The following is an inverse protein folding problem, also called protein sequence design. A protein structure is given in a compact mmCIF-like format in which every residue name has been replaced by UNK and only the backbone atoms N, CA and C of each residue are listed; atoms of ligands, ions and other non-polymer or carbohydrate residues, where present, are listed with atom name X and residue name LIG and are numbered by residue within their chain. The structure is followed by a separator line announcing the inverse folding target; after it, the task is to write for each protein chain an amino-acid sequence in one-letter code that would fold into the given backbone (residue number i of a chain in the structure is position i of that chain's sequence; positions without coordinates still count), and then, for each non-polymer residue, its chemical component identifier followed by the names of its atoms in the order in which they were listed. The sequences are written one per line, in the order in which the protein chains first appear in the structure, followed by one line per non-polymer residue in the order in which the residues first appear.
data_IF_869321576396
#
_entry.id   IF_869321576396
#
_cell.length_a   1.000
_cell.length_b   1.000
_cell.length_c   1.000
_cell.angle_alpha   90.00
_cell.angle_beta   90.00
_cell.angle_gamma   90.00
#
_symmetry.space_group_name_H-M   'P 1'
#
loop_
_entity.id
_entity.type
_entity.pdbx_description
1 polymer ?
#
# COMPACT_ATOMS: atom_id res chain seq x y z
N UNK A 1 -26.86 -14.56 -12.34
CA UNK A 1 -27.53 -13.92 -13.56
C UNK A 1 -27.95 -15.54 -13.54
N UNK A 2 -28.75 -15.74 -15.11
CA UNK A 2 -28.92 -17.61 -15.56
C UNK A 2 -28.35 -18.10 -16.30
N UNK A 3 -26.99 -16.64 -16.90
CA UNK A 3 -25.86 -16.89 -17.96
C UNK A 3 -26.19 -17.84 -19.17
N UNK A 4 -28.13 -17.96 -19.83
CA UNK A 4 -28.11 -18.67 -20.69
C UNK A 4 -27.64 -18.47 -22.34
N UNK A 5 -27.08 -16.72 -22.20
CA UNK A 5 -26.10 -16.48 -23.30
C UNK A 5 -25.34 -17.10 -23.32
N UNK A 6 -24.42 -17.11 -22.11
CA UNK A 6 -22.98 -17.41 -22.05
C UNK A 6 -22.99 -18.73 -22.56
N UNK A 7 -24.11 -20.03 -21.92
CA UNK A 7 -23.88 -21.00 -22.44
C UNK A 7 -23.93 -21.55 -23.56
N UNK A 8 -24.61 -20.77 -24.39
CA UNK A 8 -25.39 -20.76 -25.87
C UNK A 8 -24.30 -20.72 -26.89
N UNK A 9 -23.28 -19.21 -26.20
CA UNK A 9 -21.84 -19.19 -26.93
C UNK A 9 -20.73 -20.31 -26.94
N UNK A 10 -20.94 -20.72 -25.63
CA UNK A 10 -19.66 -21.87 -25.59
C UNK A 10 -20.09 -22.71 -25.79
N UNK A 11 -21.11 -23.45 -26.58
CA UNK A 11 -21.89 -24.43 -27.05
C UNK A 11 -21.47 -24.11 -28.76
N UNK A 12 -21.35 -23.11 -29.14
CA UNK A 12 -21.22 -22.64 -30.82
C UNK A 12 -19.91 -22.42 -30.95
N UNK A 13 -19.11 -22.35 -29.49
CA UNK A 13 -17.30 -22.81 -29.56
C UNK A 13 -16.74 -24.14 -29.58
N UNK A 14 -17.81 -25.19 -29.56
CA UNK A 14 -17.01 -26.26 -28.84
C UNK A 14 -17.33 -27.07 -27.76
N UNK A 15 -16.91 -25.93 -26.49
CA UNK A 15 -17.55 -26.59 -25.61
C UNK A 15 -18.50 -26.93 -25.30
N UNK A 16 -18.11 -28.50 -24.16
CA UNK A 16 -19.48 -29.37 -23.62
C UNK A 16 -19.47 -29.57 -22.65
N UNK A 17 -18.42 -28.54 -21.89
CA UNK A 17 -18.66 -29.39 -20.02
C UNK A 17 -18.11 -28.05 -19.30
N UNK A 18 -18.10 -28.11 -18.50
CA UNK A 18 -18.25 -26.92 -17.70
C UNK A 18 -18.18 -27.66 -16.15
N UNK A 19 -17.38 -26.71 -15.41
CA UNK A 19 -17.92 -26.62 -13.92
C UNK A 19 -18.49 -25.39 -13.34
N UNK A 20 -19.97 -25.43 -12.63
CA UNK A 20 -20.61 -25.21 -12.57
C UNK A 20 -21.52 -24.65 -10.85
N UNK A 21 -20.97 -24.03 -10.25
CA UNK A 21 -20.83 -23.64 -8.80
C UNK A 21 -19.80 -25.24 -7.64
N UNK A 22 -18.66 -25.74 -8.45
CA UNK A 22 -18.80 -26.82 -8.20
C UNK A 22 -18.64 -28.14 -8.71
N UNK A 23 -19.91 -28.16 -8.88
CA UNK A 23 -20.89 -29.39 -10.00
C UNK A 23 -20.02 -29.42 -11.50
N UNK A 24 -19.80 -30.48 -11.75
CA UNK A 24 -19.56 -30.96 -13.52
C UNK A 24 -20.83 -31.00 -14.00
N UNK A 25 -21.51 -30.47 -15.16
CA UNK A 25 -21.94 -30.29 -15.83
C UNK A 25 -21.86 -30.25 -17.32
N UNK A 26 -22.49 -30.75 -18.42
CA UNK A 26 -22.94 -30.88 -19.85
C UNK A 26 -23.45 -29.56 -20.07
N UNK A 27 -22.92 -28.56 -20.81
CA UNK A 27 -23.46 -27.47 -21.34
C UNK A 27 -24.54 -27.43 -22.19
N UNK A 28 -24.98 -28.99 -22.69
CA UNK A 28 -25.81 -29.13 -23.67
C UNK A 28 -27.23 -29.30 -23.00
N UNK A 29 -27.14 -29.60 -21.66
CA UNK A 29 -28.57 -29.82 -20.29
C UNK A 29 -28.93 -28.39 -19.75
N UNK A 30 -30.51 -27.67 -19.84
CA UNK A 30 -30.83 -26.83 -18.65
C UNK A 30 -30.74 -26.62 -17.86
N UNK A 31 -29.80 -25.75 -17.42
CA UNK A 31 -28.89 -25.69 -15.92
C UNK A 31 -29.87 -24.83 -14.99
N UNK A 32 -30.95 -24.22 -15.62
CA UNK A 32 -31.94 -23.60 -14.64
C UNK A 32 -31.44 -23.42 -13.28
N UNK A 33 -30.44 -22.04 -13.39
CA UNK A 33 -29.48 -21.20 -12.81
C UNK A 33 -30.51 -19.56 -12.39
N UNK A 34 -30.05 -19.81 -11.10
CA UNK A 34 -31.21 -18.62 -10.37
C UNK A 34 -30.47 -17.50 -10.66
N UNK A 35 -31.56 -16.64 -11.28
CA UNK A 35 -30.98 -15.17 -12.27
C UNK A 35 -30.48 -14.50 -10.46
N UNK A 36 -31.07 -14.39 -9.32
CA UNK A 36 -30.39 -13.57 -8.16
C UNK A 36 -29.30 -13.81 -7.60
N UNK A 37 -28.35 -14.93 -7.82
CA UNK A 37 -27.32 -15.67 -7.22
C UNK A 37 -26.37 -15.34 -8.07
N UNK A 38 -25.60 -15.47 -7.41
CA UNK A 38 -24.00 -15.03 -7.67
C UNK A 38 -23.40 -16.83 -7.95
N UNK A 39 -22.60 -16.58 -9.51
CA UNK A 39 -22.52 -18.07 -9.93
C UNK A 39 -21.31 -18.47 -10.21
N UNK A 40 -20.18 -19.19 -9.89
CA UNK A 40 -19.09 -19.49 -10.46
C UNK A 40 -19.05 -20.37 -11.54
N UNK A 41 -18.18 -20.12 -12.89
CA UNK A 41 -18.62 -20.85 -13.97
C UNK A 41 -17.17 -21.34 -15.00
N UNK A 42 -17.15 -22.42 -14.57
CA UNK A 42 -15.71 -22.57 -15.11
C UNK A 42 -15.42 -23.91 -16.20
N UNK A 43 -15.07 -23.13 -17.79
CA UNK A 43 -15.10 -24.09 -18.67
C UNK A 43 -14.57 -24.96 -18.69
N UNK A 44 -14.49 -26.54 -19.02
CA UNK A 44 -13.21 -27.64 -19.29
C UNK A 44 -12.50 -27.57 -20.71
N UNK A 45 -11.29 -26.60 -20.88
CA UNK A 45 -10.90 -26.75 -21.88
C UNK A 45 -10.07 -28.05 -22.36
N UNK A 46 -9.23 -29.01 -21.38
CA UNK A 46 -8.61 -30.24 -22.09
C UNK A 46 -8.64 -31.09 -20.77
N UNK A 47 -8.18 -32.13 -20.62
CA UNK A 47 -8.13 -33.37 -20.32
C UNK A 47 -7.00 -33.74 -20.31
N UNK A 48 -5.76 -33.63 -19.67
CA UNK A 48 -4.26 -34.37 -20.38
C UNK A 48 -3.64 -34.80 -18.77
N UNK A 49 -2.65 -35.80 -19.36
CA UNK A 49 -2.23 -36.71 -18.61
C UNK A 49 -1.17 -36.57 -18.52
N UNK A 50 -0.38 -36.22 -17.50
CA UNK A 50 0.53 -35.82 -17.33
C UNK A 50 2.21 -36.60 -17.45
N UNK A 51 3.17 -36.10 -18.94
CA UNK A 51 3.85 -36.84 -18.86
C UNK A 51 4.83 -35.79 -20.09
N UNK A 52 6.23 -36.72 -20.73
CA UNK A 52 7.10 -36.03 -21.69
C UNK A 52 6.65 -35.50 -22.82
N UNK A 53 5.50 -36.25 -23.34
CA UNK A 53 4.85 -36.24 -24.78
C UNK A 53 3.92 -35.29 -24.86
N UNK A 54 3.62 -34.62 -23.72
CA UNK A 54 2.14 -33.24 -24.14
C UNK A 54 2.39 -32.20 -24.14
N UNK A 55 3.81 -31.52 -24.41
CA UNK A 55 3.57 -29.79 -24.71
C UNK A 55 3.15 -29.00 -25.33
N UNK A 56 3.00 -29.71 -26.48
CA UNK A 56 2.31 -28.60 -27.20
C UNK A 56 1.07 -28.65 -27.35
N UNK A 57 -0.16 -29.94 -26.96
CA UNK A 57 -1.38 -29.50 -26.65
C UNK A 57 -1.37 -28.76 -25.34
N UNK A 58 -0.56 -29.30 -23.98
CA UNK A 58 -0.83 -28.21 -22.82
C UNK A 58 -0.81 -27.05 -23.40
N UNK A 59 0.43 -26.55 -24.01
CA UNK A 59 0.43 -25.08 -24.83
C UNK A 59 -0.69 -24.58 -25.06
N UNK A 60 -1.16 -25.58 -26.11
CA UNK A 60 -2.58 -25.43 -27.11
C UNK A 60 -3.85 -24.81 -26.09
N UNK A 61 -3.91 -25.77 -25.11
CA UNK A 61 -5.12 -25.66 -23.83
C UNK A 61 -4.45 -24.66 -23.13
N UNK A 62 -3.77 -24.20 -22.41
CA UNK A 62 -3.07 -23.08 -22.07
C UNK A 62 -3.98 -21.76 -22.87
N UNK A 63 -2.80 -21.74 -23.75
CA UNK A 63 -3.86 -20.39 -25.03
C UNK A 63 -5.00 -20.46 -25.08
N UNK A 64 -6.01 -21.09 -25.16
CA UNK A 64 -7.07 -21.39 -25.21
C UNK A 64 -7.86 -20.63 -23.83
N UNK A 65 -7.45 -21.26 -22.54
CA UNK A 65 -8.08 -21.00 -21.97
C UNK A 65 -7.35 -19.65 -20.95
N UNK A 66 -6.35 -18.98 -21.78
CA UNK A 66 -6.28 -17.98 -21.45
C UNK A 66 -6.67 -16.49 -22.43
N UNK A 67 -7.41 -16.94 -23.28
CA UNK A 67 -8.34 -15.96 -24.63
C UNK A 67 -9.81 -16.16 -24.02
N UNK A 68 -10.14 -17.67 -23.70
CA UNK A 68 -11.11 -17.45 -23.17
C UNK A 68 -11.87 -16.83 -21.77
N UNK A 69 -10.71 -16.78 -20.68
CA UNK A 69 -10.88 -16.33 -19.74
C UNK A 69 -10.62 -14.76 -19.55
N UNK A 70 -9.79 -14.10 -20.31
CA UNK A 70 -9.18 -12.91 -20.39
C UNK A 70 -7.74 -12.87 -19.38
N UNK A 71 -7.63 -14.53 -19.15
CA UNK A 71 -6.00 -13.93 -18.70
C UNK A 71 -5.48 -15.13 -17.60
N UNK A 72 -6.84 -16.15 -16.92
CA UNK A 72 -6.74 -17.08 -15.91
C UNK A 72 -6.71 -18.27 -15.93
N UNK A 73 -6.11 -19.00 -15.98
CA UNK A 73 -6.37 -20.84 -16.16
C UNK A 73 -6.29 -21.37 -14.60
N UNK A 74 -6.93 -22.11 -14.60
CA UNK A 74 -7.19 -23.19 -13.50
C UNK A 74 -7.28 -24.55 -13.66
N UNK A 75 -5.90 -25.12 -12.52
CA UNK A 75 -5.39 -26.38 -13.26
C UNK A 75 -5.77 -27.22 -12.43
N UNK A 76 -6.65 -28.41 -12.74
CA UNK A 76 -7.04 -29.20 -11.62
C UNK A 76 -6.39 -30.39 -12.02
N UNK A 77 -5.48 -30.59 -10.67
CA UNK A 77 -4.83 -32.45 -10.71
C UNK A 77 -5.36 -33.38 -10.03
N UNK A 78 -5.63 -34.69 -10.51
CA UNK A 78 -6.34 -35.59 -9.54
C UNK A 78 -5.22 -37.02 -9.91
N UNK A 79 -4.48 -37.18 -8.46
CA UNK A 79 -4.08 -38.44 -8.27
C UNK A 79 -5.32 -39.77 -8.49
N UNK A 80 -4.67 -40.33 -9.11
CA UNK A 80 -5.29 -41.92 -9.27
C UNK A 80 -4.53 -43.25 -8.04
N UNK A 81 -5.44 -42.93 -7.55
CA UNK A 81 -5.09 -44.26 -6.45
C UNK A 81 -4.62 -45.53 -7.69
N UNK A 82 -3.21 -45.70 -7.54
CA UNK A 82 -2.74 -46.96 -7.80
C UNK A 82 -2.99 -48.01 -7.14
N UNK A 83 -4.49 -48.29 -7.30
CA UNK A 83 -4.98 -50.16 -6.93
C UNK A 83 -6.11 -50.36 -7.70
N UNK A 84 -5.61 -50.76 -9.19
CA UNK A 84 -5.58 -51.68 -9.79
C UNK A 84 -5.04 -52.39 -10.78
N UNK A 85 -4.04 -52.91 -10.15
CA UNK A 85 -3.58 -53.93 -10.58
C UNK A 85 -4.26 -55.06 -9.79
N UNK A 86 -4.95 -56.29 -10.74
CA UNK A 86 -4.61 -57.88 -10.59
C UNK A 86 -5.26 -57.81 -9.30
N UNK A 87 -6.64 -58.10 -9.38
CA UNK A 87 -7.39 -59.40 -9.48
C UNK A 87 -8.84 -59.43 -9.85
N UNK A 88 -9.46 -60.19 -10.38
CA UNK A 88 -10.76 -61.04 -10.98
C UNK A 88 -11.10 -61.34 -9.40
N UNK A 89 -12.14 -60.89 -8.58
CA UNK A 89 -12.98 -61.75 -7.82
C UNK A 89 -14.25 -61.74 -8.98
N UNK A 90 -15.30 -62.91 -9.12
CA UNK A 90 -16.14 -62.94 -9.29
C UNK A 90 -17.23 -62.43 -8.13
N UNK A 91 -17.83 -61.85 -7.93
CA UNK A 91 -19.15 -61.66 -7.10
C UNK A 91 -19.92 -60.13 -6.93
N UNK A 92 -20.95 -60.17 -6.57
CA UNK A 92 -22.25 -58.95 -6.74
C UNK A 92 -21.42 -57.62 -5.72
N UNK A 93 -21.66 -56.73 -6.05
CA UNK A 93 -21.20 -55.05 -5.44
C UNK A 93 -21.88 -54.95 -4.20
N UNK A 94 -20.22 -55.03 -3.03
CA UNK A 94 -20.64 -54.32 -1.61
C UNK A 94 -20.99 -53.18 -2.08
N UNK A 95 -22.40 -52.55 -1.30
CA UNK A 95 -23.30 -51.53 -1.23
C UNK A 95 -22.29 -50.83 0.02
N UNK A 96 -21.27 -50.12 -0.32
CA UNK A 96 -20.15 -49.50 0.43
C UNK A 96 -20.42 -48.18 0.27
N UNK A 97 -20.90 -46.93 1.02
CA UNK A 97 -20.90 -45.68 1.66
C UNK A 97 -19.71 -45.38 2.29
N UNK A 98 -18.54 -44.85 1.55
CA UNK A 98 -17.67 -44.72 2.02
C UNK A 98 -16.61 -43.81 0.47
N UNK A 99 -16.89 -42.47 0.75
CA UNK A 99 -16.28 -41.52 -0.49
C UNK A 99 -14.83 -41.94 0.61
N UNK A 100 -13.82 -42.43 -0.77
CA UNK A 100 -12.49 -42.50 -0.77
C UNK A 100 -12.06 -40.49 -0.92
N UNK A 101 -12.12 -39.71 -0.04
CA UNK A 101 -11.39 -38.30 -0.12
C UNK A 101 -10.12 -38.50 -1.48
N UNK A 102 -10.41 -38.03 -2.36
CA UNK A 102 -9.25 -37.73 -3.48
C UNK A 102 -8.48 -36.94 -3.39
N UNK A 103 -7.41 -36.32 -2.94
CA UNK A 103 -6.57 -35.25 -2.88
C UNK A 103 -6.85 -34.31 -4.33
N UNK A 104 -7.47 -33.91 -4.53
CA UNK A 104 -7.66 -33.03 -5.38
C UNK A 104 -6.75 -31.59 -5.14
N UNK A 105 -5.97 -31.17 -6.21
CA UNK A 105 -5.07 -30.14 -6.04
C UNK A 105 -5.57 -29.04 -6.84
N UNK A 106 -6.32 -28.21 -6.64
CA UNK A 106 -6.37 -27.23 -7.61
C UNK A 106 -5.33 -26.06 -7.81
N UNK A 107 -4.84 -25.26 -8.40
CA UNK A 107 -4.04 -24.01 -8.82
C UNK A 107 -4.65 -23.09 -9.92
N UNK A 108 -4.40 -21.68 -9.62
CA UNK A 108 -5.07 -20.90 -10.54
C UNK A 108 -3.76 -20.01 -11.22
N UNK A 109 -3.58 -19.97 -12.29
CA UNK A 109 -2.67 -19.42 -13.06
C UNK A 109 -3.52 -18.02 -13.32
N UNK A 110 -2.92 -16.98 -13.92
CA UNK A 110 -2.60 -15.31 -14.03
C UNK A 110 -1.82 -15.03 -15.27
N UNK A 111 -1.64 -14.74 -16.21
CA UNK A 111 -1.05 -14.17 -17.55
C UNK A 111 -0.63 -12.28 -16.66
N UNK A 112 -1.54 -11.73 -16.16
CA UNK A 112 -1.05 -10.45 -15.78
C UNK A 112 -0.44 -11.09 -13.96
N UNK A 113 -0.08 -9.91 -13.65
CA UNK A 113 0.69 -9.63 -12.50
C UNK A 113 -1.00 -9.65 -11.81
N UNK A 114 -1.34 -10.55 -10.73
CA UNK A 114 -2.41 -10.38 -10.13
C UNK A 114 -2.81 -11.20 -9.25
N UNK A 115 -3.22 -11.52 -8.52
CA UNK A 115 -3.57 -12.37 -6.62
C UNK A 115 -4.90 -13.27 -7.26
N UNK A 116 -4.23 -14.72 -7.76
CA UNK A 116 -5.34 -15.44 -7.85
C UNK A 116 -6.10 -15.53 -6.55
N UNK A 117 -5.58 -15.20 -5.31
CA UNK A 117 -7.16 -15.40 -3.81
C UNK A 117 -7.66 -14.40 -3.59
N UNK A 118 -7.11 -12.91 -4.21
CA UNK A 118 -7.74 -11.66 -3.66
C UNK A 118 -7.59 -10.57 -4.84
N UNK A 119 -7.89 -10.57 -6.20
CA UNK A 119 -8.32 -10.79 -7.35
C UNK A 119 -7.76 -9.55 -7.54
N UNK A 120 -6.84 -9.23 -6.67
CA UNK A 120 -5.64 -7.59 -7.22
C UNK A 120 -5.24 -7.90 -7.97
N UNK A 121 -5.16 -6.68 -9.04
CA UNK A 121 -4.22 -6.62 -10.33
C UNK A 121 -2.75 -5.51 -9.79
N UNK A 122 -2.17 -5.63 -10.13
CA UNK A 122 -0.85 -4.79 -10.18
C UNK A 122 0.21 -4.64 -11.17
N UNK A 123 0.69 -3.63 -11.32
CA UNK A 123 1.23 -3.35 -12.87
C UNK A 123 2.53 -3.87 -12.59
N UNK A 124 3.24 -4.16 -13.75
CA UNK A 124 4.42 -4.77 -14.24
C UNK A 124 5.75 -4.22 -13.45
N UNK A 125 6.35 -4.74 -12.58
CA UNK A 125 7.28 -4.21 -12.06
C UNK A 125 8.10 -3.00 -12.62
N UNK A 126 8.80 -1.56 -12.93
CA UNK A 126 9.70 -0.86 -13.59
C UNK A 126 10.09 -0.33 -12.71
N UNK A 127 11.53 0.40 -12.83
CA UNK A 127 12.36 1.04 -11.97
C UNK A 127 11.90 2.34 -11.52
N UNK A 128 10.95 2.71 -11.86
CA UNK A 128 10.22 4.35 -11.60
C UNK A 128 9.11 3.57 -10.85
N UNK A 129 8.51 2.21 -10.40
CA UNK A 129 7.34 1.88 -9.52
C UNK A 129 8.02 1.78 -7.83
N UNK A 130 9.41 1.92 -8.02
CA UNK A 130 10.50 1.51 -6.92
C UNK A 130 11.05 3.46 -6.52
N UNK A 131 10.56 4.31 -7.26
CA UNK A 131 11.09 5.64 -6.78
C UNK A 131 9.91 6.47 -6.13
N UNK A 132 10.08 7.01 -4.94
CA UNK A 132 9.94 7.88 -4.39
C UNK A 132 9.28 8.97 -5.07
N UNK A 133 10.15 9.61 -5.73
CA UNK A 133 9.99 10.82 -6.44
C UNK A 133 9.04 10.69 -7.72
N UNK A 134 8.48 9.60 -7.77
CA UNK A 134 7.66 9.43 -9.03
C UNK A 134 6.14 8.99 -8.84
N UNK A 135 5.24 9.46 -9.60
CA UNK A 135 4.13 9.57 -9.49
C UNK A 135 3.45 7.92 -9.09
N UNK A 136 4.27 6.45 -10.19
CA UNK A 136 3.99 5.83 -10.14
C UNK A 136 4.83 5.16 -8.27
N UNK A 137 5.54 4.90 -8.26
CA UNK A 137 5.73 4.61 -7.13
C UNK A 137 5.65 5.33 -5.67
N UNK A 138 5.60 6.49 -5.67
CA UNK A 138 5.40 7.02 -4.43
C UNK A 138 4.23 7.04 -3.13
N UNK A 139 4.32 6.96 -2.28
CA UNK A 139 2.99 6.74 -1.35
C UNK A 139 2.14 8.31 -1.53
N UNK A 140 0.84 7.74 -2.39
CA UNK A 140 0.01 9.14 -2.69
C UNK A 140 -0.33 9.80 -1.73
N UNK A 141 -0.56 9.20 -0.07
CA UNK A 141 -0.84 10.39 0.75
C UNK A 141 -0.07 10.59 1.62
N UNK A 142 1.59 10.56 1.18
CA UNK A 142 2.42 11.61 1.58
C UNK A 142 3.20 12.19 0.67
N UNK A 143 2.56 12.10 -0.10
CA UNK A 143 3.49 12.33 -1.95
C UNK A 143 5.08 11.86 -1.93
N UNK A 144 5.70 10.96 -1.43
CA UNK A 144 6.84 10.57 -1.13
C UNK A 144 7.30 10.98 -0.17
N UNK A 145 7.12 11.81 0.33
CA UNK A 145 8.30 12.13 1.43
C UNK A 145 8.29 11.45 2.69
N UNK A 146 7.30 10.78 3.10
CA UNK A 146 7.58 9.97 4.44
C UNK A 146 7.11 10.13 5.62
N UNK A 147 6.82 11.57 5.52
CA UNK A 147 6.76 12.11 6.60
C UNK A 147 5.36 12.98 6.16
N UNK A 148 4.60 13.10 7.23
CA UNK A 148 3.27 14.62 6.81
C UNK A 148 3.74 15.71 8.32
N UNK A 149 3.63 17.06 7.90
CA UNK A 149 2.86 17.97 8.94
C UNK A 149 1.19 17.57 9.59
N UNK A 150 1.38 17.13 10.43
CA UNK A 150 -0.03 16.82 11.43
C UNK A 150 0.06 17.95 12.54
N UNK A 151 -1.19 18.05 12.89
CA UNK A 151 -1.51 19.21 13.85
C UNK A 151 -1.51 18.11 15.37
N UNK A 152 -1.23 18.83 16.19
CA UNK A 152 -1.00 18.33 17.81
C UNK A 152 -1.93 18.89 18.13
N UNK A 153 -3.27 18.09 18.90
CA UNK A 153 -3.92 18.40 19.51
C UNK A 153 -3.66 19.78 20.78
N UNK A 154 -2.43 19.15 21.39
CA UNK A 154 -2.17 19.79 22.68
C UNK A 154 -1.24 21.03 22.10
N UNK A 155 -0.76 21.79 21.21
CA UNK A 155 -0.33 22.54 20.61
C UNK A 155 -1.22 23.54 20.15
N UNK A 156 -2.36 22.99 19.44
CA UNK A 156 -3.62 23.69 18.90
C UNK A 156 -4.10 24.10 20.34
N UNK A 157 -4.63 24.03 21.44
CA UNK A 157 -5.40 24.46 23.08
C UNK A 157 -4.38 25.42 23.10
N UNK A 158 -4.92 26.05 24.10
CA UNK A 158 -4.39 27.19 24.56
C UNK A 158 -4.31 27.36 26.09
N UNK A 159 -5.78 26.76 26.29
CA UNK A 159 -6.03 26.45 27.42
C UNK A 159 -7.72 25.67 27.50
N UNK A 160 -7.65 24.40 28.48
CA UNK A 160 -8.55 23.30 28.36
C UNK A 160 -9.29 24.04 29.31
N UNK A 161 -9.24 24.83 30.23
CA UNK A 161 -10.11 25.54 30.96
C UNK A 161 -11.36 26.74 30.48
N UNK A 162 -10.61 27.11 28.63
CA UNK A 162 -11.53 28.05 28.34
C UNK A 162 -12.62 27.11 26.86
N UNK A 163 -13.96 27.58 26.54
CA UNK A 163 -14.45 27.12 25.60
C UNK A 163 -14.18 27.41 24.03
N UNK A 164 -14.76 26.84 23.50
CA UNK A 164 -14.37 27.13 22.22
C UNK A 164 -14.49 28.59 21.29
N UNK A 165 -15.94 29.16 22.39
CA UNK A 165 -16.01 30.49 22.17
C UNK A 165 -15.07 31.56 22.39
N UNK A 166 -14.63 31.14 23.61
CA UNK A 166 -13.36 32.30 23.94
C UNK A 166 -12.29 31.91 23.69
N UNK A 167 -11.81 31.26 22.99
CA UNK A 167 -11.24 30.64 21.84
C UNK A 167 -9.91 29.67 22.39
N UNK A 168 -10.96 28.73 22.73
CA UNK A 168 -9.91 27.52 23.28
C UNK A 168 -8.58 26.55 22.29
N UNK A 169 -8.49 27.05 21.00
CA UNK A 169 -8.29 26.93 19.80
C UNK A 169 -7.26 28.18 19.62
N UNK A 170 -5.91 28.01 19.47
CA UNK A 170 -5.18 28.93 19.37
C UNK A 170 -5.25 29.95 17.95
N UNK A 171 -5.70 28.92 16.85
CA UNK A 171 -5.61 29.07 15.59
C UNK A 171 -6.60 29.68 15.32
N UNK A 172 -7.88 29.88 15.73
CA UNK A 172 -9.49 30.21 15.44
C UNK A 172 -9.41 31.72 16.22
N UNK A 173 -8.46 31.65 17.44
CA UNK A 173 -9.07 32.62 18.01
C UNK A 173 -10.75 32.86 18.97
N UNK A 174 -10.71 33.68 19.08
CA UNK A 174 -12.14 34.07 20.00
C UNK A 174 -13.39 34.37 18.58
N UNK A 175 -14.07 33.44 19.02
CA UNK A 175 -15.20 33.48 17.78
C UNK A 175 -15.48 34.87 17.70
N UNK A 176 -15.62 35.78 18.88
CA UNK A 176 -15.63 37.46 18.55
C UNK A 176 -15.28 37.96 16.97
N UNK A 177 -14.16 37.58 16.83
CA UNK A 177 -13.50 37.87 15.63
C UNK A 177 -13.68 37.22 14.48
N UNK A 178 -14.21 35.68 14.70
CA UNK A 178 -14.58 35.17 13.02
C UNK A 178 -15.35 35.75 12.46
N UNK A 179 -15.45 35.68 10.99
CA UNK A 179 -16.22 36.11 9.96
C UNK A 179 -17.56 35.50 10.25
N UNK A 180 -18.54 36.15 9.71
CA UNK A 180 -19.67 35.94 9.71
C UNK A 180 -20.23 34.52 9.20
N UNK A 181 -19.87 34.35 8.28
CA UNK A 181 -19.83 33.30 7.18
C UNK A 181 -19.45 31.79 8.17
N UNK A 182 -18.14 31.96 8.33
CA UNK A 182 -17.64 30.53 9.33
C UNK A 182 -18.02 30.58 10.66
N UNK A 183 -18.69 31.87 11.69
CA UNK A 183 -19.48 31.56 12.14
C UNK A 183 -20.85 30.66 12.48
N UNK A 184 -21.33 30.75 10.87
CA UNK A 184 -22.96 30.36 11.09
C UNK A 184 -22.80 28.57 10.63
N UNK A 185 -21.18 28.27 9.70
CA UNK A 185 -20.84 26.69 9.68
C UNK A 185 -20.47 26.15 10.81
N UNK A 186 -19.87 26.49 11.56
CA UNK A 186 -19.34 26.04 13.00
C UNK A 186 -20.95 25.98 14.13
N UNK A 187 -21.72 26.86 13.95
CA UNK A 187 -23.04 26.53 14.66
C UNK A 187 -23.84 25.77 14.18
N UNK A 188 -23.71 25.54 12.90
CA UNK A 188 -24.59 24.15 12.29
C UNK A 188 -24.22 23.13 12.11
N UNK A 189 -22.78 22.82 12.63
CA UNK A 189 -21.69 21.54 12.98
C UNK A 189 -22.03 21.35 14.55
N UNK A 190 -21.86 21.78 15.18
CA UNK A 190 -21.92 22.36 16.63
C UNK A 190 -23.55 21.73 17.17
N UNK A 191 -24.69 22.29 16.56
CA UNK A 191 -26.30 22.13 16.43
C UNK A 191 -26.05 20.22 16.26
N UNK A 192 -25.42 19.75 15.07
CA UNK A 192 -25.51 18.45 14.37
C UNK A 192 -24.65 17.55 15.43
N UNK A 193 -23.85 17.80 16.02
CA UNK A 193 -23.02 17.22 16.86
C UNK A 193 -23.66 17.03 18.25
N UNK A 194 -24.59 18.40 18.91
CA UNK A 194 -25.01 18.01 19.95
C UNK A 194 -26.34 16.99 19.78
N UNK A 195 -26.82 17.32 18.58
CA UNK A 195 -28.08 16.23 18.48
C UNK A 195 -27.52 14.63 18.59
N UNK A 196 -26.45 14.54 17.89
CA UNK A 196 -25.25 13.31 17.83
C UNK A 196 -25.11 12.59 19.27
N UNK A 197 -24.56 13.64 19.79
CA UNK A 197 -23.80 13.69 21.30
C UNK A 197 -24.88 13.32 22.42
N UNK A 198 -26.56 13.71 22.14
CA UNK A 198 -27.01 13.56 23.24
C UNK A 198 -26.56 15.28 23.96
N UNK A 199 -25.81 16.35 23.81
CA UNK A 199 -25.60 17.52 24.36
C UNK A 199 -26.83 18.66 24.77
N UNK A 200 -26.68 19.33 25.28
CA UNK A 200 -27.73 19.93 25.12
C UNK A 200 -27.89 21.32 24.15
N UNK A 201 -28.92 21.90 23.66
CA UNK A 201 -28.19 22.72 22.23
C UNK A 201 -27.75 24.00 22.66
N UNK A 202 -27.29 24.38 21.96
CA UNK A 202 -26.16 25.66 22.06
C UNK A 202 -25.10 26.00 23.36
N UNK A 203 -25.06 24.84 23.25
CA UNK A 203 -23.89 24.39 24.39
C UNK A 203 -21.88 23.81 24.04
N UNK A 204 -22.26 23.27 22.93
CA UNK A 204 -21.06 22.49 22.69
C UNK A 204 -19.97 23.30 22.58
N UNK A 205 -20.36 24.83 22.10
CA UNK A 205 -19.65 26.49 21.43
C UNK A 205 -19.23 26.78 22.92
N UNK A 206 -19.84 26.45 23.85
CA UNK A 206 -19.91 27.89 25.13
C UNK A 206 -19.27 27.48 26.14
N UNK A 207 -19.09 25.69 26.26
CA UNK A 207 -18.69 24.98 27.49
C UNK A 207 -17.42 24.78 27.38
N UNK A 208 -16.48 24.51 28.82
CA UNK A 208 -15.32 24.56 28.59
C UNK A 208 -15.12 23.32 27.93
N UNK A 209 -13.83 23.41 27.34
CA UNK A 209 -12.92 22.77 26.40
C UNK A 209 -12.82 20.89 27.34
N UNK A 210 -12.17 21.28 28.64
CA UNK A 210 -12.44 19.82 29.56
C UNK A 210 -13.81 19.08 29.68
N UNK A 211 -14.87 19.64 30.01
CA UNK A 211 -16.09 19.63 29.93
C UNK A 211 -16.98 18.92 28.68
N UNK A 212 -16.27 18.64 27.59
CA UNK A 212 -16.90 18.30 26.85
C UNK A 212 -16.65 16.84 26.50
N UNK A 213 -17.68 15.65 26.21
CA UNK A 213 -17.28 14.71 25.69
C UNK A 213 -16.57 14.75 24.70
N UNK A 214 -15.71 13.42 24.89
CA UNK A 214 -14.45 13.13 23.87
C UNK A 214 -14.99 12.71 22.29
N UNK A 215 -16.00 12.21 22.23
CA UNK A 215 -16.55 11.90 21.01
C UNK A 215 -17.25 13.31 20.24
N UNK A 216 -17.59 14.06 21.22
CA UNK A 216 -18.22 15.78 20.88
C UNK A 216 -16.85 16.25 20.39
N UNK A 217 -15.61 16.23 20.93
CA UNK A 217 -14.30 16.74 20.62
C UNK A 217 -13.98 16.39 19.42
N UNK A 218 -13.65 15.12 19.20
CA UNK A 218 -13.28 14.01 18.17
C UNK A 218 -14.03 14.72 16.64
N UNK A 219 -15.58 14.67 16.76
CA UNK A 219 -16.48 15.09 15.56
C UNK A 219 -16.33 16.84 15.34
N UNK A 220 -15.98 17.38 16.40
CA UNK A 220 -15.87 18.73 16.01
C UNK A 220 -14.48 19.01 15.71
N UNK A 221 -13.47 18.72 15.68
CA UNK A 221 -11.92 18.23 15.25
C UNK A 221 -11.72 17.66 13.45
N UNK A 222 -12.32 16.21 13.64
CA UNK A 222 -12.28 15.25 12.90
C UNK A 222 -13.77 15.04 11.66
N UNK A 223 -14.46 15.78 11.80
CA UNK A 223 -15.74 16.02 11.24
C UNK A 223 -16.61 14.91 11.33
N UNK A 224 -17.14 15.14 11.00
CA UNK A 224 -19.19 14.64 11.08
C UNK A 224 -18.98 12.78 10.15
N UNK A 225 -17.87 12.74 9.11
CA UNK A 225 -18.29 11.63 8.32
C UNK A 225 -18.64 12.48 7.02
N UNK A 226 -19.68 11.14 6.67
CA UNK A 226 -20.66 11.68 5.58
C UNK A 226 -22.27 11.81 6.52
N UNK A 227 -22.20 12.01 7.80
CA UNK A 227 -23.44 12.85 8.43
C UNK A 227 -23.87 13.98 7.51
N UNK A 228 -25.43 14.12 6.96
CA UNK A 228 -25.48 15.51 6.58
C UNK A 228 -25.63 16.72 7.60
N UNK A 229 -24.78 17.87 7.72
CA UNK A 229 -25.09 19.22 8.53
C UNK A 229 -25.74 20.07 7.77
N UNK A 230 -27.05 20.80 8.49
CA UNK A 230 -27.94 21.89 7.89
C UNK A 230 -27.28 23.01 8.55
N UNK A 231 -26.88 24.02 7.67
CA UNK A 231 -26.44 25.05 8.07
C UNK A 231 -27.41 26.49 7.99
N UNK A 232 -27.27 27.27 9.01
CA UNK A 232 -28.74 27.84 8.84
C UNK A 232 -28.20 29.56 9.01
N UNK A 233 -28.40 30.35 7.85
CA UNK A 233 -27.74 31.68 8.22
C UNK A 233 -29.20 32.73 8.21
N UNK A 234 -28.90 33.49 8.96
CA UNK A 234 -30.02 34.75 9.22
C UNK A 234 -29.38 35.77 8.62
N UNK A 235 -30.32 36.28 7.59
CA UNK A 235 -30.31 37.88 6.96
C UNK A 235 -31.57 38.73 7.14
N UNK A 236 -31.62 39.87 6.69
CA UNK A 236 -32.49 40.84 7.24
C UNK A 236 -33.73 40.05 6.16
N UNK A 237 -34.24 39.30 5.54
CA UNK A 237 -35.19 39.08 4.93
C UNK A 237 -35.88 37.70 5.44
N UNK A 238 -35.06 37.26 6.07
CA UNK A 238 -35.54 35.59 6.97
C UNK A 238 -34.39 34.86 7.08
N UNK A 239 -34.20 33.72 7.43
CA UNK A 239 -33.63 32.53 7.68
C UNK A 239 -33.34 31.69 6.57
N UNK A 240 -32.10 31.46 5.80
CA UNK A 240 -31.52 30.95 4.72
C UNK A 240 -30.94 28.84 5.34
N UNK A 241 -31.46 28.33 4.78
CA UNK A 241 -30.68 26.72 5.32
C UNK A 241 -29.85 26.15 3.70
N UNK A 242 -28.81 25.64 4.08
CA UNK A 242 -28.20 24.63 3.08
C UNK A 242 -27.80 23.80 3.58
N UNK A 243 -27.38 22.50 2.68
CA UNK A 243 -27.53 21.10 3.69
C UNK A 243 -25.46 21.26 3.41
N UNK A 244 -25.04 20.57 3.52
CA UNK A 244 -23.86 20.24 3.36
C UNK A 244 -22.52 19.18 4.32
N UNK A 245 -21.45 18.80 4.29
CA UNK A 245 -20.62 17.83 5.23
C UNK A 245 -19.71 19.15 6.05
N UNK A 246 -19.41 18.24 7.40
CA UNK A 246 -18.33 18.68 7.87
C UNK A 246 -17.20 18.26 8.06
N UNK A 247 -16.23 18.60 7.30
CA UNK A 247 -14.58 17.79 7.29
C UNK A 247 -14.55 18.31 8.63
N UNK A 248 -14.48 18.70 9.22
CA UNK A 248 -13.65 18.85 10.48
C UNK A 248 -12.65 20.73 10.75
N UNK A 249 -12.51 20.46 11.92
CA UNK A 249 -11.16 21.98 11.76
C UNK A 249 -9.78 21.35 11.34
N UNK A 250 -9.20 20.03 11.65
CA UNK A 250 -8.11 19.42 11.46
C UNK A 250 -8.45 19.78 9.74
N UNK A 251 -9.04 18.90 9.06
CA UNK A 251 -8.68 18.78 7.69
C UNK A 251 -8.96 19.98 7.15
N UNK A 252 -9.79 21.23 7.60
CA UNK A 252 -9.36 22.62 7.15
C UNK A 252 -8.73 22.85 7.40
N UNK A 253 -7.57 23.13 8.31
CA UNK A 253 -6.38 23.94 8.65
C UNK A 253 -5.46 23.10 7.92
N UNK A 254 -5.53 21.45 7.53
CA UNK A 254 -4.56 20.63 6.69
C UNK A 254 -4.32 21.16 5.03
N UNK A 255 -5.85 21.12 4.79
CA UNK A 255 -6.26 22.03 3.29
C UNK A 255 -5.29 22.92 3.19
N UNK A 256 -5.90 24.34 3.83
CA UNK A 256 -5.26 26.04 4.54
C UNK A 256 -3.74 25.56 4.22
N UNK A 257 -3.22 24.43 4.92
CA UNK A 257 -1.41 24.56 5.16
C UNK A 257 -1.03 23.72 3.56
N UNK A 258 -1.96 23.01 2.87
CA UNK A 258 -1.32 22.20 1.65
C UNK A 258 -1.73 23.19 0.38
N UNK A 259 -2.68 23.73 0.46
CA UNK A 259 -3.26 24.55 -0.79
C UNK A 259 -2.96 26.36 -0.41
N UNK A 260 -2.30 26.58 0.56
CA UNK A 260 -2.66 27.43 0.92
C UNK A 260 -1.06 28.54 0.59
N UNK A 261 -1.83 29.50 -0.03
CA UNK A 261 -0.30 30.50 -1.45
C UNK A 261 0.02 31.23 -0.65
N UNK A 262 -0.43 32.20 0.60
CA UNK A 262 0.43 32.53 1.75
C UNK A 262 1.46 32.05 2.76
N UNK A 263 2.84 32.48 2.24
CA UNK A 263 4.20 32.02 3.03
C UNK A 263 3.80 32.19 4.76
N UNK A 264 3.79 33.43 5.11
CA UNK A 264 3.85 33.75 6.57
C UNK A 264 2.35 33.17 7.55
N UNK A 265 1.47 32.92 6.39
CA UNK A 265 -0.04 32.09 7.20
C UNK A 265 0.58 30.59 7.33
N UNK A 266 0.93 29.97 6.33
CA UNK A 266 1.99 28.45 6.34
C UNK A 266 2.93 28.51 7.63
N UNK A 267 3.62 29.35 7.92
CA UNK A 267 4.91 29.33 8.70
C UNK A 267 4.07 29.96 10.25
N UNK A 268 2.92 30.51 10.94
CA UNK A 268 2.10 30.48 11.09
C UNK A 268 1.70 28.98 11.84
N UNK A 269 0.88 28.31 10.86
CA UNK A 269 0.15 26.84 11.14
C UNK A 269 1.43 26.14 11.65
N UNK A 270 2.52 26.30 11.01
CA UNK A 270 3.66 25.28 11.20
C UNK A 270 4.05 25.16 12.93
N UNK A 271 4.03 26.58 13.82
CA UNK A 271 3.86 25.96 15.06
C UNK A 271 3.27 25.53 15.80
N UNK A 272 2.01 24.98 15.02
CA UNK A 272 1.46 24.19 15.81
C UNK A 272 1.62 22.74 15.31
N UNK A 273 2.47 22.54 14.42
CA UNK A 273 2.49 20.65 13.65
C UNK A 273 3.64 20.12 14.06
N UNK A 274 3.32 19.27 14.33
CA UNK A 274 4.82 18.35 14.08
C UNK A 274 5.10 17.40 12.64
N UNK A 275 6.25 17.04 12.60
CA UNK A 275 6.38 16.22 11.76
C UNK A 275 6.30 14.64 11.67
N UNK A 276 5.44 14.14 11.49
CA UNK A 276 5.27 12.82 11.95
C UNK A 276 5.54 11.73 10.76
N UNK A 277 5.89 10.42 11.10
CA UNK A 277 6.20 9.67 10.29
C UNK A 277 4.82 9.19 9.38
N UNK A 278 4.21 8.82 8.04
CA UNK A 278 3.29 8.92 7.41
C UNK A 278 2.95 7.33 7.99
N UNK A 279 1.32 7.83 8.50
CA UNK A 279 0.71 6.46 8.63
C UNK A 279 0.43 5.30 7.53
N UNK A 280 -0.26 5.91 6.62
CA UNK A 280 0.15 4.63 5.47
C UNK A 280 1.31 4.11 5.08
N UNK A 281 2.54 4.74 5.03
CA UNK A 281 3.37 4.05 4.32
C UNK A 281 4.76 3.72 5.26
N UNK A 282 4.57 4.27 7.01
CA UNK A 282 5.05 4.27 7.96
C UNK A 282 6.38 4.59 7.43
N UNK A 283 6.60 5.56 7.13
CA UNK A 283 7.95 6.48 6.49
C UNK A 283 8.50 6.04 5.10
N UNK A 284 8.02 5.01 4.84
CA UNK A 284 8.83 4.18 3.90
C UNK A 284 8.73 5.01 2.36
N UNK A 285 7.71 5.95 2.30
CA UNK A 285 7.56 6.72 1.32
C UNK A 285 6.97 5.97 -0.26
N UNK A 286 7.36 4.98 0.37
CA UNK A 286 6.80 4.25 -1.37
C UNK A 286 5.28 3.53 -1.50
N UNK A 287 4.73 3.55 -2.37
CA UNK A 287 2.84 3.01 -2.46
C UNK A 287 3.50 1.68 -2.03
N UNK A 288 1.60 0.77 -1.49
CA UNK A 288 2.00 -0.63 -1.55
C UNK A 288 2.44 -1.51 -1.75
N UNK A 289 2.28 -1.83 -3.58
CA UNK A 289 2.94 -2.63 -4.14
C UNK A 289 4.48 -2.56 -4.23
N UNK A 290 4.74 -1.76 -4.43
CA UNK A 290 6.23 -1.43 -4.18
C UNK A 290 7.16 -1.90 -3.17
N UNK A 291 6.55 -1.77 -2.30
CA UNK A 291 6.74 -2.61 -0.84
C UNK A 291 7.15 -3.89 -0.46
N UNK A 292 5.72 -4.23 -1.33
CA UNK A 292 5.58 -6.32 -1.74
C UNK A 292 6.53 -6.77 -2.64
N UNK A 293 7.19 -6.16 -3.15
CA UNK A 293 8.45 -6.63 -3.93
C UNK A 293 9.83 -7.11 -2.92
N UNK A 294 9.98 -8.21 -2.76
CA UNK A 294 11.08 -8.58 -1.62
C UNK A 294 12.64 -9.19 -2.78
N UNK A 295 13.48 -9.21 -2.12
CA UNK A 295 14.96 -10.08 -2.46
C UNK A 295 15.53 -10.87 -1.23
N UNK A 296 15.44 -12.40 -1.66
CA UNK A 296 16.16 -12.70 -0.79
C UNK A 296 17.97 -13.03 -0.67
N UNK A 297 18.39 -12.98 0.51
CA UNK A 297 19.66 -13.43 0.42
C UNK A 297 19.80 -14.36 1.52
N UNK A 298 21.08 -14.83 1.21
CA UNK A 298 21.37 -16.33 2.52
C UNK A 298 21.65 -16.14 3.52
N UNK A 299 22.47 -14.58 3.39
CA UNK A 299 23.26 -13.92 4.77
C UNK A 299 21.90 -13.20 5.58
N UNK A 300 21.93 -14.00 6.86
CA UNK A 300 20.94 -13.20 7.92
C UNK A 300 21.71 -12.10 8.32
N UNK A 301 20.92 -11.30 8.03
CA UNK A 301 21.43 -9.47 8.23
C UNK A 301 20.33 -8.69 8.65
N UNK A 302 19.92 -8.43 9.92
CA UNK A 302 19.34 -8.09 10.63
C UNK A 302 18.27 -8.73 11.06
N UNK A 303 16.89 -8.33 11.43
CA UNK A 303 15.95 -9.06 11.12
C UNK A 303 14.95 -9.60 10.10
N UNK A 304 16.39 -10.27 9.30
CA UNK A 304 15.58 -11.33 8.12
C UNK A 304 14.78 -12.22 8.00
N UNK A 305 13.39 -11.59 7.65
CA UNK A 305 12.24 -12.66 7.41
C UNK A 305 12.64 -13.90 6.20
N UNK A 306 11.83 -15.24 7.09
CA UNK A 306 12.36 -15.87 5.74
C UNK A 306 11.57 -15.74 4.27
N UNK A 307 10.89 -14.79 4.08
CA UNK A 307 10.06 -14.47 3.43
C UNK A 307 11.12 -13.31 2.04
N UNK A 308 12.71 -12.80 2.75
CA UNK A 308 13.18 -11.79 2.17
C UNK A 308 13.06 -10.25 2.43
N UNK A 309 14.11 -9.34 2.05
CA UNK A 309 13.70 -8.14 2.34
C UNK A 309 13.08 -7.16 0.65
N UNK A 310 12.41 -6.29 1.31
CA UNK A 310 11.67 -5.23 0.57
C UNK A 310 12.62 -4.28 0.38
N UNK A 311 12.61 -3.17 -0.51
CA UNK A 311 13.73 -2.24 -0.90
C UNK A 311 13.79 -1.18 0.31
N UNK A 312 12.63 -0.69 1.03
CA UNK A 312 12.73 0.14 2.25
C UNK A 312 13.57 -0.58 3.41
N UNK A 313 13.62 -1.78 3.58
CA UNK A 313 14.10 -2.43 4.58
C UNK A 313 15.05 -2.85 4.06
N UNK A 314 15.86 -3.00 2.87
CA UNK A 314 17.16 -3.08 2.63
C UNK A 314 17.99 -1.50 2.78
N UNK A 315 16.79 -0.56 2.17
CA UNK A 315 17.40 0.89 2.66
C UNK A 315 17.74 1.70 3.96
N UNK A 316 16.84 0.77 5.64
CA UNK A 316 16.99 0.79 6.58
C UNK A 316 18.18 -0.30 6.81
N UNK A 317 19.26 -0.91 6.52
CA UNK A 317 19.94 -1.39 6.84
C UNK A 317 21.16 -0.03 7.06
N UNK A 318 22.35 -0.95 8.00
CA UNK A 318 23.40 -0.05 7.77
C UNK A 318 24.38 -0.18 6.32
N UNK A 319 25.59 0.51 6.03
CA UNK A 319 25.89 -0.11 5.02
C UNK A 319 26.62 -1.21 4.60
N UNK A 320 27.10 -1.71 6.03
CA UNK A 320 27.65 -3.14 5.87
C UNK A 320 26.91 -4.55 5.81
N UNK A 321 25.60 -4.01 6.55
CA UNK A 321 24.84 -4.95 6.55
C UNK A 321 23.99 -4.93 5.06
N UNK A 322 24.06 -4.01 4.32
CA UNK A 322 23.54 -4.06 3.36
C UNK A 322 24.65 -4.51 2.09
N UNK A 323 26.03 -4.33 2.57
CA UNK A 323 27.39 -5.23 1.48
C UNK A 323 27.16 -6.61 1.57
N UNK A 324 26.77 -7.41 3.13
CA UNK A 324 26.77 -8.13 3.12
C UNK A 324 25.33 -9.48 2.56
N UNK A 325 24.17 -8.52 2.64
CA UNK A 325 23.14 -8.56 1.73
C UNK A 325 23.24 -8.70 0.55
N UNK A 326 23.73 -7.98 -0.11
CA UNK A 326 24.16 -8.24 -1.74
C UNK A 326 24.94 -8.88 -1.86
N UNK A 327 26.33 -9.40 -1.12
CA UNK A 327 26.83 -10.51 -1.66
C UNK A 327 26.50 -12.01 -1.16
N UNK A 328 25.33 -12.47 -0.41
CA UNK A 328 24.62 -13.54 -0.31
C UNK A 328 23.22 -13.68 -1.10
N UNK A 329 22.95 -12.72 -1.74
CA UNK A 329 21.80 -12.53 -2.68
C UNK A 329 21.36 -13.80 -3.41
N UNK A 330 20.12 -14.21 -3.37
CA UNK A 330 19.77 -15.52 -4.00
C UNK A 330 19.30 -15.26 -5.54
N UNK A 331 19.94 -15.56 -6.30
CA UNK A 331 19.05 -15.13 -7.63
C UNK A 331 19.36 -15.86 -8.54
N UNK A 332 18.62 -16.64 -9.17
CA UNK A 332 18.44 -17.63 -10.19
C UNK A 332 19.36 -17.51 -12.02
N UNK A 333 19.63 -18.58 -12.55
CA UNK A 333 20.72 -18.49 -13.51
C UNK A 333 20.13 -17.24 -14.18
N UNK A 334 18.92 -17.05 -14.41
CA UNK A 334 18.24 -15.71 -15.47
C UNK A 334 18.97 -14.58 -14.69
N UNK A 335 18.28 -14.75 -13.49
CA UNK A 335 18.17 -12.98 -12.91
C UNK A 335 19.54 -13.17 -12.75
N UNK A 336 20.40 -13.86 -12.23
CA UNK A 336 21.97 -13.65 -12.19
C UNK A 336 22.92 -13.10 -13.61
N UNK A 337 22.05 -13.12 -14.67
CA UNK A 337 22.57 -12.53 -15.45
C UNK A 337 22.16 -11.45 -15.84
N UNK A 338 21.39 -11.20 -15.79
CA UNK A 338 19.99 -9.75 -16.02
C UNK A 338 20.47 -8.73 -14.76
N UNK A 339 20.95 -9.40 -13.83
CA UNK A 339 21.30 -8.46 -12.49
C UNK A 339 22.84 -8.31 -12.76
N UNK A 340 23.82 -8.88 -13.06
CA UNK A 340 25.04 -8.64 -13.03
C UNK A 340 26.02 -7.71 -12.89
N UNK A 341 25.39 -6.54 -13.17
CA UNK A 341 26.31 -5.66 -13.87
C UNK A 341 25.80 -4.49 -12.89
N UNK A 342 24.58 -4.44 -12.36
CA UNK A 342 23.34 -4.01 -11.51
C UNK A 342 24.22 -4.14 -10.28
N UNK A 343 24.37 -5.57 -9.87
CA UNK A 343 24.75 -6.13 -8.56
C UNK A 343 26.55 -5.68 -8.33
N UNK A 344 27.16 -5.60 -9.48
CA UNK A 344 28.66 -5.32 -9.13
C UNK A 344 28.66 -3.88 -9.38
N UNK A 345 27.86 -2.49 -9.38
CA UNK A 345 27.69 -1.39 -9.55
C UNK A 345 27.37 -1.21 -7.57
N UNK A 346 26.81 -1.74 -7.20
CA UNK A 346 25.65 -1.64 -5.70
C UNK A 346 27.03 -2.24 -4.63
N UNK A 347 27.41 -3.54 -5.04
CA UNK A 347 28.54 -3.69 -4.87
C UNK A 347 29.87 -3.18 -4.45
N UNK A 348 30.42 -2.75 -5.26
CA UNK A 348 31.16 -1.75 -5.62
C UNK A 348 31.09 -0.08 -4.93
N UNK A 349 29.80 0.36 -4.92
CA UNK A 349 29.46 1.86 -4.13
C UNK A 349 29.45 1.53 -2.52
N UNK A 350 28.83 0.52 -2.46
CA UNK A 350 28.94 -0.06 -0.73
C UNK A 350 30.57 -0.41 -0.31
N UNK A 351 30.97 -1.12 -0.82
CA UNK A 351 32.63 -1.23 -0.73
C UNK A 351 33.36 0.01 -0.49
N UNK A 352 32.98 1.12 -1.70
CA UNK A 352 34.00 2.38 -1.16
C UNK A 352 33.04 3.19 -0.07
N UNK A 353 31.84 3.11 0.04
CA UNK A 353 31.66 3.63 1.82
C UNK A 353 31.89 2.91 2.87
N UNK A 354 32.56 1.77 2.54
CA UNK A 354 32.96 0.99 4.03
C UNK A 354 34.36 1.43 4.00
N UNK A 355 35.27 1.66 3.13
CA UNK A 355 36.85 1.51 2.84
C UNK A 355 36.41 3.54 3.35
N UNK A 356 35.39 4.16 3.52
CA UNK A 356 35.40 5.73 3.71
C UNK A 356 34.93 5.83 5.28
N UNK A 357 35.31 4.50 5.89
CA UNK A 357 34.47 4.17 7.68
C UNK A 357 32.94 4.90 7.99
N UNK A 358 32.05 4.75 6.45
CA UNK A 358 30.89 5.16 6.86
C UNK A 358 29.94 3.79 6.87
N UNK A 359 29.96 2.70 7.58
CA UNK A 359 29.54 1.35 8.11
C UNK A 359 28.62 1.50 8.47
N UNK A 360 28.85 1.98 9.44
CA UNK A 360 27.28 2.64 10.91
C UNK A 360 26.06 3.45 9.73
N UNK A 361 26.25 3.77 8.66
CA UNK A 361 25.42 4.45 8.50
C UNK A 361 24.20 3.64 7.73
N UNK A 362 22.83 3.87 7.97
CA UNK A 362 21.84 3.17 7.03
C UNK A 362 21.65 4.14 6.01
N UNK A 363 21.09 3.25 4.56
CA UNK A 363 21.05 4.15 3.50
C UNK A 363 19.87 4.89 3.41
N UNK A 364 18.84 5.19 4.43
CA UNK A 364 17.72 5.67 3.92
C UNK A 364 18.14 6.98 5.49
N UNK A 365 19.00 7.55 5.71
CA UNK A 365 19.32 8.39 6.07
C UNK A 365 19.28 9.61 5.62
N UNK A 366 18.79 10.33 6.24
CA UNK A 366 18.58 11.93 5.82
C UNK A 366 19.84 12.51 5.25
N UNK A 367 19.94 12.86 4.25
CA UNK A 367 21.09 14.04 4.21
C UNK A 367 21.39 15.24 5.14
N UNK A 368 20.42 16.21 5.24
CA UNK A 368 20.52 16.98 6.31
C UNK A 368 20.73 16.78 8.02
N UNK A 369 20.49 15.63 8.14
CA UNK A 369 21.20 14.82 9.13
C UNK A 369 22.65 14.40 9.93
N UNK A 370 22.91 14.59 8.71
CA UNK A 370 24.83 14.08 8.52
C UNK A 370 25.88 15.36 8.58
N UNK A 371 26.63 14.67 9.19
CA UNK A 371 27.67 15.86 10.14
C UNK A 371 28.51 15.88 8.91
N UNK A 372 28.88 17.35 8.54
CA UNK A 372 30.08 17.74 7.85
C UNK A 372 31.12 17.00 7.43
N UNK A 373 31.72 15.80 8.40
CA UNK A 373 33.21 15.14 8.01
C UNK A 373 31.76 13.79 6.94
N UNK A 374 30.82 13.23 7.45
CA UNK A 374 30.33 12.27 6.49
C UNK A 374 29.94 12.61 5.74
N UNK A 375 29.47 13.98 5.11
CA UNK A 375 28.79 14.42 4.28
C UNK A 375 30.07 14.38 3.17
N UNK A 376 31.63 14.58 3.13
CA UNK A 376 32.52 15.03 2.97
C UNK A 376 33.09 13.63 2.11
N UNK A 377 32.90 12.94 3.35
CA UNK A 377 33.43 11.14 3.05
C UNK A 377 32.41 10.58 2.51
N UNK A 378 31.19 10.94 2.01
CA UNK A 378 30.17 10.57 0.82
C UNK A 378 30.31 10.84 0.05
N UNK A 379 30.80 12.21 -0.41
CA UNK A 379 31.05 12.95 -1.64
C UNK A 379 32.55 12.32 -2.28
N UNK A 380 33.58 11.83 -1.33
CA UNK A 380 34.46 11.22 -1.57
C UNK A 380 34.31 10.33 -1.93
N UNK A 381 33.91 9.10 -1.57
CA UNK A 381 33.35 7.80 -2.01
C UNK A 381 32.58 7.88 -3.09
N UNK A 382 31.85 8.71 -3.78
CA UNK A 382 31.12 9.33 -4.83
C UNK A 382 32.29 9.36 -5.82
N UNK A 383 33.02 10.08 -5.81
CA UNK A 383 34.08 10.44 -6.74
C UNK A 383 35.34 9.53 -6.80
N UNK A 384 36.04 8.40 -5.69
CA UNK A 384 36.45 7.25 -6.11
C UNK A 384 35.77 6.39 -7.26
N UNK A 385 34.33 6.45 -6.50
CA UNK A 385 33.26 5.03 -7.68
C UNK A 385 33.31 5.77 -9.21
N UNK A 386 33.27 7.42 -9.43
CA UNK A 386 33.27 7.45 -10.79
C UNK A 386 34.32 6.98 -12.21
N UNK A 387 35.83 6.37 -11.37
CA UNK A 387 36.58 5.99 -12.35
C UNK A 387 37.39 7.03 -13.06
N UNK A 388 36.71 8.24 -12.72
CA UNK A 388 37.62 9.47 -13.62
C UNK A 388 39.13 9.68 -12.83
N UNK A 389 39.75 9.29 -14.51
CA UNK A 389 41.56 9.57 -14.28
C UNK A 389 41.67 10.90 -14.76
N UNK A 390 42.72 11.40 -14.14
CA UNK A 390 43.80 12.66 -14.44
C UNK A 390 42.93 13.82 -13.49
N UNK A 391 42.21 14.00 -12.88
CA UNK A 391 41.06 14.82 -12.27
C UNK A 391 42.24 15.00 -10.65
N UNK A 392 42.29 16.69 -10.13
CA UNK A 392 42.71 16.93 -9.24
C UNK A 392 41.72 17.62 -8.08
N UNK A 393 41.40 16.65 -6.97
CA UNK A 393 40.90 16.24 -5.96
C UNK A 393 41.20 17.26 -4.90
N UNK A 394 40.35 18.79 -5.02
CA UNK A 394 41.01 19.58 -3.81
C UNK A 394 39.79 19.47 -2.77
N UNK A 395 40.15 19.22 -1.34
CA UNK A 395 39.62 19.32 -0.49
C UNK A 395 39.85 20.22 0.81
N UNK A 396 38.83 20.71 0.88
CA UNK A 396 38.69 21.70 2.03
C UNK A 396 38.45 20.83 3.61
N UNK A 397 39.64 21.10 4.60
CA UNK A 397 38.93 20.74 5.50
C UNK A 397 37.96 21.76 6.72
N UNK A 398 37.47 21.35 7.23
CA UNK A 398 36.52 22.64 8.21
C UNK A 398 37.67 22.08 10.04
N UNK A 399 38.36 23.57 9.79
CA UNK A 399 38.94 23.26 11.22
C UNK A 399 38.17 22.47 12.34
N UNK A 400 39.42 22.14 12.88
CA UNK A 400 38.97 21.18 14.51
C UNK A 400 38.94 19.51 14.10
N UNK A 401 39.44 19.10 13.29
CA UNK A 401 39.80 17.44 14.33
C UNK A 401 40.76 16.52 13.24
N UNK A 402 41.80 16.25 14.00
CA UNK A 402 43.01 16.06 13.11
C UNK A 402 42.79 14.28 13.04
N UNK A 403 42.72 14.43 11.88
CA UNK A 403 42.94 12.31 11.64
C UNK A 403 44.40 12.14 10.76
N UNK A 404 45.00 11.55 11.23
CA UNK A 404 46.27 10.71 10.61
C UNK A 404 45.70 9.49 10.35
N UNK A 405 45.78 9.16 8.76
CA UNK A 405 46.14 8.18 8.04
C UNK A 405 46.85 8.36 6.86
N UNK A 406 47.99 8.15 6.47
CA UNK A 406 48.88 8.01 5.44
C UNK A 406 48.19 7.39 4.45
N UNK A 407 48.16 7.63 2.96
CA UNK A 407 48.15 6.73 1.95
C UNK A 407 49.48 6.27 1.70
#
# INVERSE_FOLDING_TARGET
GEFRDLFQDLLKRGFVRARVDGEFVNLGDDLGLKKHFKHTIEVVIDRLVAGKGGRTRLAEAVEQAIRLSGGTVLIQSMSASSEAADSVPDGPPPQASGAAVTAETERLYSAHYACAKCNLSFEPPSPQLFSFNSPLGMCKACTGLGARHDFLLERLLEDETKSLWKGALNVLGPFSKIGRWRKHIYKGAARTIEKATGLIEDTLLKMKWCELPEQARQLFLYGTGDQHVTFAWRHAGGMWKHGGKWDGIIPELLDEYIKGRNPMRRKQLEKYMEIRTCSSCGGTRLNPQARSVRLRSTTAVGETSPLGLSLPEVCGLSIEDAAQFFTGIELDDTQRLIAEEALKEIRGRLGFLERCGLNYLALDRSAPTLSGGESQRIRLAGQIGSGLVGVLYIQARPRGRQWKYGW
#
